data_IF_967342402717
#
_entry.id   IF_967342402717
#
_cell.length_a   1.000
_cell.length_b   1.000
_cell.length_c   1.000
_cell.angle_alpha   90.00
_cell.angle_beta   90.00
_cell.angle_gamma   90.00
#
_symmetry.space_group_name_H-M   'P 1'
#
loop_
_entity.id
_entity.type
_entity.pdbx_description
1 polymer ?
#
# COMPACT_ATOMS: atom_id res chain seq x y z
N UNK A 1 -46.28 36.38 52.22
CA UNK A 1 -44.43 36.42 51.37
C UNK A 1 -44.26 35.36 50.44
N UNK A 2 -43.44 35.74 49.58
CA UNK A 2 -44.21 35.62 47.98
C UNK A 2 -42.74 34.35 48.03
N UNK A 3 -42.95 32.57 47.69
CA UNK A 3 -42.30 31.97 47.37
C UNK A 3 -42.06 32.20 45.68
N UNK A 4 -41.02 32.75 45.33
CA UNK A 4 -40.69 32.62 43.78
C UNK A 4 -40.88 30.97 42.82
N UNK A 5 -41.15 30.76 41.79
CA UNK A 5 -41.39 30.12 40.72
C UNK A 5 -39.93 30.54 39.77
N UNK A 6 -39.36 29.24 39.99
CA UNK A 6 -38.19 29.31 39.31
C UNK A 6 -38.01 28.76 38.46
N UNK A 7 -38.30 29.11 37.16
CA UNK A 7 -38.65 28.35 35.43
C UNK A 7 -37.25 27.77 35.09
N UNK A 8 -37.53 26.33 34.67
CA UNK A 8 -36.98 25.41 33.91
C UNK A 8 -36.31 26.01 32.59
N UNK A 9 -35.20 26.14 32.77
CA UNK A 9 -34.57 26.68 30.84
C UNK A 9 -33.71 25.11 30.83
N UNK A 10 -34.29 24.44 30.54
CA UNK A 10 -33.41 23.28 29.50
C UNK A 10 -33.02 23.66 28.18
N UNK A 11 -31.69 23.88 28.86
CA UNK A 11 -30.68 24.20 27.43
C UNK A 11 -30.69 22.59 26.47
N UNK A 12 -31.03 22.63 25.79
CA UNK A 12 -30.91 21.59 24.70
C UNK A 12 -29.78 21.85 24.14
N UNK A 13 -28.51 21.47 24.39
CA UNK A 13 -27.50 21.23 23.65
C UNK A 13 -27.90 20.23 22.30
N UNK A 14 -27.88 21.13 20.93
CA UNK A 14 -28.09 19.79 20.22
C UNK A 14 -26.55 19.66 19.85
N UNK A 15 -26.13 18.27 19.94
CA UNK A 15 -25.18 17.98 19.46
C UNK A 15 -25.02 17.57 18.17
N UNK A 16 -24.39 18.69 17.28
CA UNK A 16 -24.28 18.51 15.52
C UNK A 16 -23.27 17.21 15.90
N UNK A 17 -23.12 16.03 15.75
CA UNK A 17 -22.40 15.03 15.79
C UNK A 17 -22.28 14.89 14.40
N UNK A 18 -20.81 15.87 13.62
CA UNK A 18 -20.72 16.07 12.21
C UNK A 18 -19.94 14.12 12.15
N UNK A 19 -21.06 13.33 12.14
CA UNK A 19 -20.42 12.39 10.89
C UNK A 19 -19.45 12.97 9.84
N UNK A 20 -18.09 12.55 9.99
CA UNK A 20 -17.42 12.64 9.13
C UNK A 20 -17.49 11.21 8.80
N UNK A 21 -18.96 10.82 7.49
CA UNK A 21 -18.44 9.53 6.65
C UNK A 21 -17.57 9.83 5.86
N UNK A 22 -15.95 9.32 5.89
CA UNK A 22 -15.42 9.10 5.03
C UNK A 22 -16.26 8.50 3.59
N UNK A 23 -16.30 9.14 2.44
CA UNK A 23 -17.24 8.75 1.13
C UNK A 23 -15.94 8.02 0.53
N UNK A 24 -15.97 6.87 0.84
CA UNK A 24 -15.23 5.98 0.29
C UNK A 24 -16.61 5.00 -0.91
N UNK A 25 -16.38 5.19 -2.45
CA UNK A 25 -18.00 4.40 -2.24
C UNK A 25 -17.58 3.15 -2.05
N UNK A 26 -19.48 2.28 -1.73
CA UNK A 26 -19.16 1.01 -1.80
C UNK A 26 -18.63 0.34 -3.21
N UNK A 27 -18.08 -0.94 -2.89
CA UNK A 27 -17.45 -1.68 -4.03
C UNK A 27 -18.66 -2.25 -4.89
N UNK A 28 -18.39 -1.54 -6.01
CA UNK A 28 -19.87 -1.90 -6.83
C UNK A 28 -19.69 -3.99 -7.16
N UNK A 29 -18.99 -4.40 -6.58
CA UNK A 29 -18.80 -5.74 -7.08
C UNK A 29 -18.35 -6.93 -5.66
N UNK A 30 -17.56 -7.68 -5.77
CA UNK A 30 -16.57 -8.24 -4.53
C UNK A 30 -15.67 -7.79 -3.70
N UNK A 31 -15.73 -7.34 -2.74
CA UNK A 31 -15.09 -6.97 -1.85
C UNK A 31 -13.71 -8.19 -1.35
N UNK A 32 -12.48 -8.29 -1.23
CA UNK A 32 -11.79 -9.04 -1.19
C UNK A 32 -10.72 -8.75 -0.14
N UNK A 33 -10.41 -9.05 1.12
CA UNK A 33 -9.70 -8.89 1.71
C UNK A 33 -8.15 -9.43 1.70
N UNK A 34 -7.02 -8.27 1.09
CA UNK A 34 -5.55 -8.59 0.86
C UNK A 34 -4.52 -8.70 1.59
N UNK A 35 -3.59 -9.05 2.10
CA UNK A 35 -2.76 -8.99 3.22
C UNK A 35 -1.41 -9.51 3.27
N UNK A 36 -0.08 -9.38 3.16
CA UNK A 36 1.07 -9.83 2.99
C UNK A 36 1.88 -9.37 3.45
N UNK A 37 3.17 -9.66 3.03
CA UNK A 37 4.03 -9.54 3.11
C UNK A 37 5.27 -9.77 1.41
N UNK A 38 6.39 -8.57 1.59
CA UNK A 38 6.97 -7.92 0.32
C UNK A 38 8.54 -8.16 1.19
N UNK A 39 9.46 -9.53 0.37
CA UNK A 39 10.57 -9.48 0.55
C UNK A 39 11.45 -8.72 -0.86
N UNK A 40 12.28 -7.06 -0.78
CA UNK A 40 12.95 -7.39 -2.27
C UNK A 40 14.39 -6.80 -1.82
N UNK A 41 14.96 -6.37 -2.91
CA UNK A 41 16.74 -5.20 -3.23
C UNK A 41 16.41 -4.18 -3.85
N UNK A 42 16.86 -3.53 -3.56
CA UNK A 42 17.40 -2.19 -4.69
C UNK A 42 18.41 -3.08 -5.44
N UNK A 43 18.00 -2.01 -6.63
CA UNK A 43 18.77 -2.61 -8.02
C UNK A 43 19.39 -1.67 -8.41
N UNK A 44 19.82 -1.06 -9.66
CA UNK A 44 20.50 -0.11 -10.18
C UNK A 44 19.24 0.70 -10.43
N UNK A 45 19.61 1.87 -10.70
CA UNK A 45 18.51 3.41 -11.18
C UNK A 45 17.35 3.26 -10.08
N UNK A 46 17.64 2.69 -9.04
CA UNK A 46 16.41 2.45 -8.06
C UNK A 46 15.36 1.86 -8.08
N UNK A 47 15.41 0.46 -8.99
CA UNK A 47 14.16 -0.44 -9.34
C UNK A 47 14.30 -1.43 -8.16
N UNK A 48 13.66 -2.65 -8.02
CA UNK A 48 13.48 -3.48 -6.65
C UNK A 48 13.19 -4.71 -7.35
N UNK A 49 13.61 -5.70 -7.13
CA UNK A 49 13.20 -7.53 -7.46
C UNK A 49 13.31 -8.00 -6.15
N UNK A 50 12.68 -8.81 -5.58
CA UNK A 50 11.72 -9.77 -4.92
C UNK A 50 10.87 -10.63 -4.78
N UNK A 51 10.24 -11.19 -3.99
CA UNK A 51 9.12 -12.22 -3.39
C UNK A 51 8.41 -11.51 -2.40
N UNK A 52 7.01 -11.68 -2.89
CA UNK A 52 6.04 -11.05 -2.71
C UNK A 52 5.58 -12.61 -2.15
N UNK A 53 4.61 -12.86 -0.61
CA UNK A 53 3.36 -13.64 0.23
C UNK A 53 2.17 -13.27 0.10
N UNK A 54 1.21 -13.26 -0.44
CA UNK A 54 0.02 -12.88 -0.74
C UNK A 54 -0.89 -13.12 0.20
N UNK A 55 -1.91 -12.82 0.73
CA UNK A 55 -3.39 -14.11 1.01
C UNK A 55 -4.41 -13.14 0.31
N UNK A 56 -4.87 -13.46 -0.17
CA UNK A 56 -6.63 -12.60 -0.84
C UNK A 56 -7.33 -13.69 -0.80
N UNK A 57 -8.60 -13.34 -0.01
CA UNK A 57 -9.80 -13.70 -0.27
C UNK A 57 -9.54 -14.89 0.65
N UNK A 58 -8.43 -15.58 1.64
CA UNK A 58 -7.81 -16.72 2.61
C UNK A 58 -7.29 -17.95 1.81
N UNK A 59 -6.88 -17.36 0.23
CA UNK A 59 -5.95 -17.81 -0.90
C UNK A 59 -4.95 -17.53 -0.61
N UNK A 60 -4.08 -18.39 -0.58
CA UNK A 60 -2.34 -17.85 -0.85
C UNK A 60 -1.99 -17.70 -1.93
N UNK A 61 -0.89 -16.72 -2.19
CA UNK A 61 0.20 -16.15 -3.23
C UNK A 61 1.15 -15.90 -3.39
N UNK A 62 2.19 -17.51 -3.70
CA UNK A 62 3.33 -16.60 -3.95
C UNK A 62 3.76 -15.80 -4.97
N UNK A 63 4.34 -14.68 -5.04
CA UNK A 63 4.14 -13.69 -6.66
C UNK A 63 6.17 -13.38 -6.33
N UNK A 64 6.66 -13.56 -7.62
CA UNK A 64 7.64 -12.41 -8.00
C UNK A 64 6.87 -10.89 -7.97
N UNK A 65 8.05 -10.04 -7.45
CA UNK A 65 7.80 -8.84 -7.50
C UNK A 65 8.80 -7.54 -7.80
N UNK A 66 8.44 -7.44 -8.81
CA UNK A 66 9.08 -5.75 -9.27
C UNK A 66 8.71 -4.46 -9.25
N UNK A 67 9.93 -3.69 -8.51
CA UNK A 67 9.08 -2.38 -8.36
C UNK A 67 10.30 -1.55 -9.48
N UNK A 68 9.45 -0.43 -10.25
CA UNK A 68 9.66 0.32 -10.87
C UNK A 68 10.22 1.54 -10.64
N UNK A 69 11.25 2.61 -10.22
CA UNK A 69 10.74 4.08 -9.67
C UNK A 69 10.32 5.02 -10.46
N UNK A 70 9.26 5.53 -9.45
CA UNK A 70 8.37 6.72 -10.50
C UNK A 70 9.09 7.87 -10.34
N UNK A 71 8.78 8.60 -11.58
CA UNK A 71 9.54 9.97 -11.83
C UNK A 71 8.45 11.01 -10.93
N UNK A 72 9.62 11.90 -9.72
CA UNK A 72 8.75 12.58 -8.96
C UNK A 72 7.19 12.62 -8.22
N UNK A 73 7.98 12.38 -6.91
CA UNK A 73 7.66 13.19 -5.53
C UNK A 73 8.82 13.37 -5.12
N UNK A 74 8.32 15.19 -4.70
CA UNK A 74 9.51 15.47 -3.37
C UNK A 74 9.30 14.34 -2.54
N UNK A 75 10.55 13.86 -1.50
CA UNK A 75 10.58 13.02 -0.85
C UNK A 75 10.75 11.69 -0.95
N UNK A 76 10.92 10.99 -1.69
CA UNK A 76 11.82 9.82 -1.77
C UNK A 76 11.23 8.70 -3.39
N UNK A 77 11.76 7.47 -3.11
CA UNK A 77 11.83 6.80 -4.11
C UNK A 77 10.58 5.62 -4.11
N UNK A 78 9.35 6.56 -4.91
CA UNK A 78 8.15 5.63 -4.83
C UNK A 78 8.02 4.41 -5.91
N UNK A 79 7.61 3.28 -5.76
CA UNK A 79 7.42 1.92 -6.63
C UNK A 79 6.38 1.71 -6.87
N UNK A 80 6.34 1.68 -8.15
CA UNK A 80 5.16 0.95 -9.20
C UNK A 80 5.36 -0.55 -9.08
N UNK A 81 4.77 -1.47 -7.96
CA UNK A 81 4.96 -2.99 -7.59
C UNK A 81 4.29 -3.50 -9.03
N UNK A 82 4.89 -4.61 -10.06
CA UNK A 82 4.64 -5.40 -10.40
C UNK A 82 4.12 -6.72 -9.71
N UNK A 83 3.32 -7.29 -9.39
CA UNK A 83 3.35 -8.89 -9.18
C UNK A 83 3.44 -9.90 -10.14
N UNK A 84 3.54 -11.14 -9.97
CA UNK A 84 3.88 -12.09 -10.61
C UNK A 84 3.80 -13.42 -10.03
N UNK A 85 2.58 -13.94 -9.87
CA UNK A 85 1.93 -15.16 -9.39
C UNK A 85 2.54 -16.17 -9.57
N UNK A 86 2.90 -17.63 -8.67
CA UNK A 86 3.42 -18.42 -9.10
C UNK A 86 1.88 -19.28 -8.67
N UNK A 87 1.20 -19.57 -9.67
CA UNK A 87 -0.33 -19.90 -9.58
C UNK A 87 -0.35 -21.42 -11.07
N UNK A 88 -0.62 -22.42 -10.40
CA UNK A 88 -1.04 -23.28 -11.62
C UNK A 88 -1.92 -23.10 -12.99
N UNK A 89 -1.03 -22.23 -13.68
CA UNK A 89 -1.84 -21.96 -15.06
C UNK A 89 -1.73 -23.65 -15.92
N UNK A 90 -3.43 -23.79 -16.14
CA UNK A 90 -3.22 -24.43 -17.48
C UNK A 90 -2.65 -23.90 -18.78
N UNK A 91 -2.72 -24.38 -20.00
CA UNK A 91 -2.01 -24.28 -20.97
C UNK A 91 -2.53 -23.59 -21.80
N UNK A 92 -3.86 -23.02 -21.69
CA UNK A 92 -4.39 -21.55 -22.52
C UNK A 92 -5.34 -20.66 -21.33
N UNK A 93 -4.40 -20.37 -19.83
CA UNK A 93 -4.43 -19.84 -18.70
C UNK A 93 -3.43 -18.80 -18.48
N UNK A 94 -3.81 -17.39 -18.78
CA UNK A 94 -2.18 -16.12 -18.33
C UNK A 94 -2.30 -16.85 -16.59
N UNK A 95 -0.81 -16.31 -16.40
CA UNK A 95 -0.09 -16.46 -15.60
C UNK A 95 -1.01 -15.20 -14.99
N UNK A 96 -0.82 -15.36 -13.37
CA UNK A 96 -1.99 -14.02 -12.79
C UNK A 96 -0.84 -13.34 -12.40
N UNK A 97 -0.88 -11.99 -12.84
CA UNK A 97 -0.43 -10.82 -12.93
C UNK A 97 -0.91 -9.47 -12.78
N UNK A 98 -0.53 -8.30 -11.49
CA UNK A 98 -1.13 -7.06 -11.66
C UNK A 98 0.07 -5.93 -11.04
N UNK A 99 -0.18 -4.82 -11.67
CA UNK A 99 0.11 -3.75 -11.05
C UNK A 99 -0.32 -3.06 -10.16
N UNK A 100 0.45 -2.39 -8.78
CA UNK A 100 -0.12 -1.59 -8.21
C UNK A 100 0.43 -0.50 -8.35
N UNK A 101 -0.48 0.82 -8.81
CA UNK A 101 0.24 2.12 -8.37
C UNK A 101 -0.16 2.65 -7.14
N UNK A 102 1.63 2.97 -6.64
CA UNK A 102 1.72 3.07 -5.34
C UNK A 102 1.72 4.97 -5.04
N UNK A 103 1.82 5.35 -3.80
CA UNK A 103 1.80 6.85 -3.45
C UNK A 103 2.28 6.75 -2.12
N UNK A 104 3.00 7.84 -2.29
CA UNK A 104 3.36 7.41 -0.40
C UNK A 104 2.26 8.48 0.19
N UNK A 105 1.70 8.25 1.23
CA UNK A 105 0.92 8.79 2.21
C UNK A 105 1.30 9.63 3.24
N UNK A 106 2.82 9.45 3.72
CA UNK A 106 3.63 9.98 4.39
C UNK A 106 5.57 10.53 3.92
N UNK A 107 6.08 11.82 4.61
CA UNK A 107 7.28 11.39 4.48
C UNK A 107 7.76 10.26 4.75
N UNK A 108 8.85 10.23 4.24
CA UNK A 108 9.44 9.38 4.89
C UNK A 108 10.80 9.44 6.31
N UNK A 109 10.35 8.55 7.12
CA UNK A 109 10.91 8.55 8.29
C UNK A 109 12.71 8.35 8.75
N UNK A 110 13.22 8.43 8.40
CA UNK A 110 14.95 8.19 8.34
C UNK A 110 15.08 7.49 9.88
N UNK A 111 15.54 6.34 10.00
CA UNK A 111 15.60 5.64 10.95
C UNK A 111 17.14 5.34 11.34
N UNK A 112 18.02 5.66 10.31
CA UNK A 112 19.69 5.48 10.47
C UNK A 112 20.46 6.50 9.48
N UNK A 113 22.07 6.62 9.38
CA UNK A 113 22.70 6.84 8.15
C UNK A 113 23.71 5.89 7.84
N UNK A 114 23.28 5.84 6.73
CA UNK A 114 24.29 4.59 6.06
C UNK A 114 25.95 5.15 6.03
N UNK A 115 26.83 4.27 6.75
CA UNK A 115 28.23 4.68 6.42
C UNK A 115 28.64 4.53 4.93
N UNK A 116 29.59 5.39 4.37
CA UNK A 116 30.66 5.18 3.26
C UNK A 116 30.98 3.72 3.50
N UNK A 117 30.78 3.10 2.38
CA UNK A 117 31.55 1.58 2.12
C UNK A 117 32.87 1.72 2.52
N UNK A 118 33.76 2.46 1.90
CA UNK A 118 34.98 3.04 2.14
C UNK A 118 35.12 4.24 2.15
N UNK A 119 36.31 4.64 2.57
CA UNK A 119 36.67 6.38 3.15
C UNK A 119 36.47 6.91 1.44
N UNK A 120 35.54 7.83 1.57
CA UNK A 120 34.99 8.62 0.14
C UNK A 120 33.76 8.10 -1.07
N UNK A 121 34.16 6.95 -0.63
CA UNK A 121 33.18 6.01 -1.48
C UNK A 121 31.39 5.75 -0.77
N UNK A 122 30.22 6.90 -1.83
CA UNK A 122 28.95 6.54 -1.07
C UNK A 122 28.77 5.27 -0.97
N UNK A 123 27.81 4.97 0.20
CA UNK A 123 27.20 3.99 -0.29
C UNK A 123 26.17 3.69 -1.22
N UNK A 124 26.27 2.89 -2.35
CA UNK A 124 25.74 2.75 -3.72
C UNK A 124 24.09 2.61 -3.04
N UNK A 125 23.39 2.26 -2.15
CA UNK A 125 22.25 2.41 -1.63
C UNK A 125 21.66 3.18 -0.88
N UNK A 126 22.40 4.66 -1.20
CA UNK A 126 21.92 5.92 -0.46
C UNK A 126 22.58 5.85 0.90
N UNK A 127 22.47 7.54 1.42
CA UNK A 127 22.88 7.71 2.64
C UNK A 127 21.71 7.54 4.15
N UNK A 128 20.78 7.04 4.33
CA UNK A 128 19.94 6.67 5.03
C UNK A 128 19.34 5.28 5.01
N UNK A 129 18.92 5.18 5.81
CA UNK A 129 17.78 3.64 6.25
C UNK A 129 16.88 4.61 6.59
N UNK A 130 15.27 4.28 6.21
CA UNK A 130 14.35 5.05 6.27
C UNK A 130 12.87 3.86 6.86
N UNK A 131 11.68 4.45 7.09
CA UNK A 131 10.43 3.67 6.78
C UNK A 131 9.52 4.12 6.07
N UNK A 132 8.35 3.99 5.35
CA UNK A 132 7.66 4.15 4.93
C UNK A 132 6.44 3.99 4.48
N UNK A 133 5.20 4.60 4.24
CA UNK A 133 4.19 4.40 4.22
C UNK A 133 3.47 4.66 2.78
N UNK A 134 2.79 3.46 1.52
CA UNK A 134 2.30 3.78 0.82
C UNK A 134 1.05 3.08 0.56
N UNK A 135 0.11 4.32 0.07
CA UNK A 135 -1.09 3.55 -0.80
C UNK A 135 -1.22 2.73 -2.02
N UNK A 136 -1.89 1.99 -2.01
CA UNK A 136 -1.80 1.27 -3.59
C UNK A 136 -2.76 0.75 -4.22
N UNK A 137 -3.43 0.96 -5.24
CA UNK A 137 -4.00 1.15 -6.21
C UNK A 137 -3.97 -0.36 -7.64
N UNK A 138 -4.98 -1.08 -7.48
CA UNK A 138 -4.56 -1.83 -8.80
C UNK A 138 -4.86 -1.63 -9.76
N UNK A 139 -3.89 -1.69 -10.75
CA UNK A 139 -4.26 -1.56 -12.66
C UNK A 139 -4.62 -2.28 -13.07
N UNK A 140 -6.42 -2.01 -13.68
CA UNK A 140 -7.06 -2.98 -14.07
C UNK A 140 -6.79 -4.03 -15.46
N UNK A 141 -5.63 -2.41 -15.88
CA UNK A 141 -5.07 -2.43 -17.44
C UNK A 141 -4.16 -3.74 -17.72
N UNK A 142 -3.35 -4.00 -16.46
CA UNK A 142 -2.58 -4.90 -16.69
C UNK A 142 -2.76 -5.99 -15.92
N UNK A 143 -3.94 -6.65 -15.29
CA UNK A 143 -4.71 -7.71 -14.41
C UNK A 143 -4.33 -9.01 -15.79
N UNK A 144 -4.42 -10.17 -15.07
CA UNK A 144 -4.28 -11.26 -15.35
C UNK A 144 -4.90 -12.42 -14.58
N UNK A 145 -5.21 -13.66 -14.68
CA UNK A 145 -5.65 -14.49 -14.18
C UNK A 145 -6.54 -14.16 -12.97
N UNK A 146 -6.28 -14.64 -11.68
CA UNK A 146 -7.19 -14.30 -10.83
C UNK A 146 -7.20 -12.88 -10.21
N UNK A 147 -6.76 -11.77 -11.09
CA UNK A 147 -6.66 -10.12 -10.31
C UNK A 147 -7.26 -9.94 -11.80
N UNK A 148 -7.66 -10.77 -12.96
CA UNK A 148 -8.90 -10.17 -13.59
C UNK A 148 -10.18 -9.92 -12.96
N UNK A 149 -10.90 -8.54 -13.83
CA UNK A 149 -11.88 -7.68 -12.63
C UNK A 149 -11.59 -6.64 -11.41
N UNK A 150 -10.06 -6.78 -11.28
CA UNK A 150 -10.26 -5.87 -10.17
C UNK A 150 -10.09 -4.45 -11.05
N UNK A 151 -10.42 -3.77 -9.52
CA UNK A 151 -11.48 -2.53 -9.90
C UNK A 151 -10.84 -1.52 -8.89
N UNK A 152 -10.31 -0.63 -9.63
CA UNK A 152 -9.28 0.64 -8.75
C UNK A 152 -10.09 1.56 -7.67
N UNK A 153 -11.45 2.16 -7.87
CA UNK A 153 -12.67 2.90 -7.93
C UNK A 153 -12.27 2.74 -6.09
N UNK A 154 -12.37 1.55 -5.57
CA UNK A 154 -12.56 1.27 -4.54
C UNK A 154 -11.64 0.21 -3.60
N UNK A 155 -10.46 -0.12 -4.80
CA UNK A 155 -9.23 -0.69 -3.71
C UNK A 155 -8.63 0.01 -3.13
N UNK A 156 -8.01 0.08 -2.08
CA UNK A 156 -7.13 0.68 -0.85
C UNK A 156 -6.36 -0.69 -0.52
N UNK A 157 -5.19 -0.61 -0.68
CA UNK A 157 -4.12 -1.51 -0.34
C UNK A 157 -3.06 -0.66 0.42
N UNK A 158 -2.83 -0.43 1.86
CA UNK A 158 -1.80 0.45 2.56
C UNK A 158 -0.72 -0.67 2.28
N UNK A 159 0.58 0.04 1.93
CA UNK A 159 1.91 -0.79 2.12
C UNK A 159 2.56 -0.19 3.04
N UNK A 160 3.05 -0.80 4.01
CA UNK A 160 4.50 -0.20 5.10
C UNK A 160 5.69 -1.23 4.91
N UNK A 161 6.66 0.16 4.79
CA UNK A 161 7.75 -0.74 4.42
C UNK A 161 9.03 0.09 5.37
N UNK A 162 10.42 -0.93 5.38
CA UNK A 162 11.31 -0.57 6.22
C UNK A 162 12.81 -0.96 4.86
N UNK A 163 13.54 0.33 4.81
CA UNK A 163 14.68 0.57 3.72
C UNK A 163 15.68 0.00 4.62
N UNK A 164 17.32 -0.72 4.52
CA UNK A 164 17.80 -0.36 5.24
C UNK A 164 19.09 0.00 4.19
N UNK A 165 19.99 -0.26 5.09
CA UNK A 165 21.37 0.27 4.12
C UNK A 165 22.42 -0.76 3.41
N UNK A 166 21.92 -1.98 3.34
CA UNK A 166 22.53 -2.76 2.19
C UNK A 166 21.49 -2.72 1.17
N UNK A 167 20.41 -1.95 1.11
CA UNK A 167 19.34 -1.82 0.06
C UNK A 167 18.25 -3.20 0.11
N UNK A 168 18.12 -3.37 1.22
CA UNK A 168 17.03 -4.57 1.68
C UNK A 168 15.84 -4.05 2.03
N UNK A 169 15.18 -4.23 1.32
CA UNK A 169 13.44 -3.68 1.68
C UNK A 169 12.34 -4.68 1.99
N UNK A 170 11.74 -4.53 3.30
CA UNK A 170 10.87 -5.37 4.01
C UNK A 170 9.60 -4.43 3.94
N UNK A 171 8.48 -4.94 3.71
CA UNK A 171 7.41 -4.75 3.53
C UNK A 171 5.72 -5.67 3.55
N UNK A 172 5.13 -4.57 4.17
CA UNK A 172 4.10 -5.16 4.73
C UNK A 172 2.55 -4.72 4.54
N UNK A 173 2.01 -5.45 3.55
CA UNK A 173 0.57 -4.79 2.83
C UNK A 173 -0.48 -5.35 3.65
N UNK A 174 -1.87 -4.54 3.38
CA UNK A 174 -3.06 -4.93 3.71
C UNK A 174 -4.17 -4.06 3.60
N UNK A 175 -5.52 -4.32 3.49
CA UNK A 175 -6.50 -3.93 2.73
C UNK A 175 -7.35 -4.50 2.31
N UNK A 176 -8.27 -4.35 1.10
CA UNK A 176 -8.96 -4.72 0.26
C UNK A 176 -8.46 -4.18 -1.11
N UNK A 177 -8.73 -5.49 -2.06
CA UNK A 177 -9.34 -5.50 -3.51
C UNK A 177 -10.67 -5.73 -3.66
N UNK A 178 -11.05 -4.79 -4.54
CA UNK A 178 -12.62 -4.75 -4.82
C UNK A 178 -12.58 -5.83 -6.32
N UNK A 179 -13.48 -6.42 -7.13
CA UNK A 179 -13.77 -7.16 -8.44
C UNK A 179 -14.92 -6.77 -9.18
N UNK A 180 -14.68 -6.10 -10.20
CA UNK A 180 -16.06 -6.61 -10.99
C UNK A 180 -16.58 -7.84 -11.42
N UNK A 181 -17.97 -7.93 -11.17
CA UNK A 181 -18.45 -9.42 -12.03
C UNK A 181 -18.99 -9.19 -13.07
#
# INVERSE_FOLDING_TARGET
>A
MNKKISAVLGTGIIIISSLASSVWAECNGVEVSVKGKIANNAQAEGATLGVAALNMGGEKFKCAVSGDPQPLMPEGPNFRHTLVCDDKVGADEPQSQITLNTFFVSPLVVTGYCPDIEEGVPNPFGPDSFTFEELSIPDPATARGVFVGADPSDSSITITGDYNCNGGINMKFNGVMCFTD
#
